data_IF_738054567300
#
_entry.id   IF_738054567300
#
_cell.length_a   1.000
_cell.length_b   1.000
_cell.length_c   1.000
_cell.angle_alpha   90.00
_cell.angle_beta   90.00
_cell.angle_gamma   90.00
#
_symmetry.space_group_name_H-M   'P 1'
#
loop_
_entity.id
_entity.type
_entity.pdbx_description
1 polymer ?
#
# COMPACT_ATOMS: atom_id res chain seq x y z
N UNK A 1 -15.55 9.39 -83.75
CA UNK A 1 -16.03 8.14 -82.76
C UNK A 1 -14.63 8.35 -82.17
N UNK A 2 -14.25 8.82 -81.10
CA UNK A 2 -13.27 9.37 -80.55
C UNK A 2 -12.97 8.68 -79.00
N UNK A 3 -11.90 8.08 -78.50
CA UNK A 3 -11.57 7.15 -77.14
C UNK A 3 -11.26 8.46 -76.12
N UNK A 4 -11.78 8.09 -75.24
CA UNK A 4 -11.44 9.47 -74.24
C UNK A 4 -10.06 8.49 -73.28
N UNK A 5 -9.26 9.22 -73.61
CA UNK A 5 -7.93 8.09 -72.54
C UNK A 5 -7.76 8.87 -71.15
N UNK A 6 -7.99 7.75 -70.71
CA UNK A 6 -7.93 7.71 -69.13
C UNK A 6 -6.90 8.10 -68.75
N UNK A 7 -6.55 9.71 -67.98
CA UNK A 7 -4.98 9.71 -67.54
C UNK A 7 -5.29 9.15 -66.29
N UNK A 8 -4.57 7.96 -66.33
CA UNK A 8 -4.20 7.65 -64.99
C UNK A 8 -2.82 8.49 -64.28
N UNK A 9 -3.37 8.92 -63.44
CA UNK A 9 -2.12 9.79 -62.30
C UNK A 9 -1.87 8.57 -61.44
N UNK A 10 -0.55 8.37 -62.40
CA UNK A 10 0.46 7.80 -61.39
C UNK A 10 1.05 8.38 -60.11
N UNK A 11 0.30 9.05 -58.81
CA UNK A 11 0.68 9.45 -57.87
C UNK A 11 2.16 8.65 -57.35
N UNK A 12 2.90 9.23 -58.04
CA UNK A 12 4.53 8.38 -57.10
C UNK A 12 4.42 9.18 -55.98
N UNK A 13 4.61 8.74 -54.96
CA UNK A 13 5.08 8.74 -53.45
C UNK A 13 6.03 9.81 -53.35
N UNK A 14 6.44 11.23 -53.33
CA UNK A 14 7.06 12.14 -53.22
C UNK A 14 8.20 11.66 -51.99
N UNK A 15 9.30 12.17 -52.48
CA UNK A 15 10.32 11.74 -50.86
C UNK A 15 9.69 12.88 -49.40
N UNK A 16 9.43 13.80 -50.39
CA UNK A 16 9.05 14.84 -49.20
C UNK A 16 7.78 14.47 -48.26
N UNK A 17 6.86 14.09 -49.18
CA UNK A 17 5.75 13.05 -48.11
C UNK A 17 6.60 12.39 -47.25
N UNK A 18 7.40 11.33 -47.03
CA UNK A 18 7.67 10.74 -46.64
C UNK A 18 8.78 10.85 -45.65
N UNK A 19 9.33 12.09 -45.63
CA UNK A 19 10.38 12.92 -45.12
C UNK A 19 9.24 13.59 -43.73
N UNK A 20 8.12 14.16 -44.20
CA UNK A 20 6.64 15.18 -43.30
C UNK A 20 6.26 13.83 -42.51
N UNK A 21 5.80 13.11 -42.91
CA UNK A 21 5.25 12.07 -42.17
C UNK A 21 6.36 11.48 -40.81
N UNK A 22 7.27 10.74 -41.23
CA UNK A 22 8.44 10.37 -40.39
C UNK A 22 8.58 11.41 -39.74
N UNK A 23 8.69 12.88 -39.84
CA UNK A 23 8.86 13.95 -38.77
C UNK A 23 7.43 14.33 -38.02
N UNK A 24 6.85 13.90 -38.45
CA UNK A 24 5.40 14.20 -37.82
C UNK A 24 4.66 12.82 -36.82
N UNK A 25 5.23 11.65 -37.37
CA UNK A 25 5.25 10.57 -36.44
C UNK A 25 5.99 10.60 -35.30
N UNK A 26 7.44 11.03 -35.46
CA UNK A 26 8.58 11.30 -33.63
C UNK A 26 8.30 12.39 -33.36
N UNK A 27 6.99 13.57 -33.92
CA UNK A 27 6.52 14.47 -32.76
C UNK A 27 4.96 13.50 -31.87
N UNK A 28 4.53 12.92 -32.64
CA UNK A 28 3.68 12.29 -32.12
C UNK A 28 3.64 11.23 -31.17
N UNK A 29 4.79 10.53 -31.37
CA UNK A 29 5.52 9.46 -30.44
C UNK A 29 5.77 10.46 -29.25
N UNK A 30 6.62 10.77 -29.46
CA UNK A 30 7.46 12.06 -28.31
C UNK A 30 6.19 12.72 -27.24
N UNK A 31 4.98 13.31 -27.86
CA UNK A 31 4.36 14.10 -27.15
C UNK A 31 3.46 12.81 -26.27
N UNK A 32 3.50 11.47 -26.49
CA UNK A 32 2.44 10.33 -26.30
C UNK A 32 2.62 9.73 -25.46
N UNK A 33 4.36 9.10 -25.09
CA UNK A 33 5.30 8.60 -24.47
C UNK A 33 5.05 8.83 -23.54
N UNK A 34 5.35 10.37 -22.89
CA UNK A 34 6.17 10.57 -21.82
C UNK A 34 4.40 10.86 -20.66
N UNK A 35 3.37 11.53 -21.49
CA UNK A 35 2.17 11.07 -20.73
C UNK A 35 1.87 9.41 -19.80
N UNK A 36 2.04 8.62 -20.96
CA UNK A 36 1.61 6.90 -20.59
C UNK A 36 3.02 6.55 -19.68
N UNK A 37 3.98 7.33 -19.81
CA UNK A 37 4.94 6.72 -18.67
C UNK A 37 4.62 7.14 -17.23
N UNK A 38 3.99 8.74 -17.09
CA UNK A 38 3.54 8.92 -15.81
C UNK A 38 2.62 8.50 -15.21
N UNK A 39 1.46 8.25 -15.98
CA UNK A 39 0.46 7.35 -15.72
C UNK A 39 0.56 6.00 -15.66
N UNK A 40 0.79 5.14 -15.50
CA UNK A 40 1.96 4.06 -15.16
C UNK A 40 2.22 4.28 -13.53
N UNK A 41 3.27 5.30 -13.73
CA UNK A 41 4.13 5.47 -12.35
C UNK A 41 2.76 5.79 -10.96
N UNK A 42 1.84 6.48 -11.26
CA UNK A 42 0.55 7.12 -10.21
C UNK A 42 0.04 5.96 -9.93
N UNK A 43 -0.16 5.09 -11.27
CA UNK A 43 -1.94 4.12 -10.99
C UNK A 43 -0.70 3.10 -10.09
N UNK A 44 0.64 2.64 -10.09
CA UNK A 44 1.47 1.54 -9.58
C UNK A 44 1.53 2.18 -8.22
N UNK A 45 1.69 3.39 -7.72
CA UNK A 45 1.68 4.06 -6.35
C UNK A 45 0.56 4.44 -5.83
N UNK A 46 -0.49 4.56 -6.71
CA UNK A 46 -2.03 4.38 -5.90
C UNK A 46 -2.41 3.21 -5.79
N UNK A 47 -2.19 2.03 -6.51
CA UNK A 47 -2.39 0.94 -5.71
C UNK A 47 -1.79 0.45 -4.88
N UNK A 48 -0.31 0.72 -4.67
CA UNK A 48 0.71 0.39 -3.32
C UNK A 48 0.01 0.94 -2.12
N UNK A 49 -0.55 2.55 -2.15
CA UNK A 49 -1.18 2.67 -0.78
C UNK A 49 -2.29 2.10 -0.76
N UNK A 50 -3.31 1.70 -1.62
CA UNK A 50 -4.76 0.97 -1.01
C UNK A 50 -4.41 -0.35 -0.29
N UNK A 51 -3.29 -1.04 -1.23
CA UNK A 51 -2.93 -2.66 -0.48
C UNK A 51 -2.74 -2.33 0.22
N UNK A 52 -1.86 -1.11 0.67
CA UNK A 52 -1.04 -0.62 2.04
C UNK A 52 -2.32 -0.36 3.23
N UNK A 53 -2.78 0.43 2.89
CA UNK A 53 -4.23 0.34 3.91
C UNK A 53 -5.03 -0.23 4.02
N UNK A 54 -5.56 -1.57 3.26
CA UNK A 54 -6.12 -2.47 3.68
C UNK A 54 -5.71 -3.76 4.72
N UNK A 55 -3.54 -3.98 4.62
CA UNK A 55 -3.17 -4.99 4.77
C UNK A 55 -3.04 -4.21 6.38
N UNK A 56 -2.84 -3.06 6.67
CA UNK A 56 -2.92 -2.28 7.99
C UNK A 56 -4.29 -2.07 8.42
N UNK A 57 -5.44 -1.76 7.95
CA UNK A 57 -6.95 -2.07 8.68
C UNK A 57 -6.79 -3.64 9.00
N UNK A 58 -6.60 -4.56 7.75
CA UNK A 58 -7.09 -6.04 8.43
C UNK A 58 -6.31 -6.66 9.35
N UNK A 59 -4.70 -5.47 9.60
CA UNK A 59 -4.08 -6.38 10.74
C UNK A 59 -4.92 -5.53 12.26
N UNK A 60 -5.19 -4.22 12.26
CA UNK A 60 -5.59 -3.51 13.26
C UNK A 60 -7.02 -4.55 13.77
N UNK A 61 -7.77 -4.85 12.40
CA UNK A 61 -9.21 -5.73 13.12
C UNK A 61 -8.37 -7.13 13.45
N UNK A 62 -7.34 -7.86 13.38
CA UNK A 62 -7.37 -9.33 13.70
C UNK A 62 -6.65 -8.76 15.00
N UNK A 63 -5.80 -8.19 15.35
CA UNK A 63 -5.48 -7.39 16.51
C UNK A 63 -6.88 -7.19 17.86
N UNK A 64 -7.55 -6.49 17.15
CA UNK A 64 -8.80 -5.57 17.92
C UNK A 64 -9.93 -7.61 18.05
N UNK A 65 -9.74 -7.72 17.59
CA UNK A 65 -10.40 -9.09 17.80
C UNK A 65 -9.89 -10.49 18.30
N UNK A 66 -8.50 -10.58 18.41
CA UNK A 66 -8.28 -11.16 19.26
C UNK A 66 -7.80 -10.83 20.92
N UNK A 67 -7.66 -9.07 21.01
CA UNK A 67 -7.52 -8.97 22.14
C UNK A 67 -8.86 -8.59 22.89
N UNK A 68 -10.41 -9.47 22.21
CA UNK A 68 -11.84 -9.22 22.88
C UNK A 68 -11.54 -10.40 23.95
N UNK A 69 -10.25 -11.31 24.00
CA UNK A 69 -10.19 -12.36 24.95
C UNK A 69 -9.09 -11.70 25.93
N UNK A 70 -9.46 -11.65 27.44
CA UNK A 70 -8.82 -10.75 28.31
C UNK A 70 -7.49 -11.47 28.31
N UNK A 71 -7.18 -12.71 28.63
CA UNK A 71 -5.43 -13.44 28.75
C UNK A 71 -4.71 -12.90 27.32
N UNK A 72 -5.23 -12.74 26.05
CA UNK A 72 -4.66 -12.48 24.93
C UNK A 72 -3.84 -10.57 25.29
N UNK A 73 -5.16 -9.75 25.36
CA UNK A 73 -4.98 -8.57 25.92
C UNK A 73 -3.84 -8.10 26.89
N UNK A 74 -3.84 -8.76 28.16
CA UNK A 74 -3.21 -9.15 28.97
C UNK A 74 -1.78 -9.47 29.05
N UNK A 75 -1.80 -10.34 27.81
CA UNK A 75 -0.35 -10.79 27.20
C UNK A 75 0.31 -9.53 26.28
N UNK A 76 -0.47 -9.17 25.44
CA UNK A 76 -0.29 -8.13 24.00
C UNK A 76 0.48 -9.32 23.19
N UNK A 77 -0.39 -10.24 23.19
CA UNK A 77 -0.09 -11.10 21.77
C UNK A 77 -1.42 -11.23 20.72
N UNK A 78 -0.86 -11.95 20.00
CA UNK A 78 -1.92 -12.50 19.12
C UNK A 78 -1.47 -13.77 18.54
N UNK A 79 -2.83 -14.92 17.86
CA UNK A 79 -2.59 -16.51 17.72
C UNK A 79 -2.68 -16.16 16.07
N UNK A 80 -3.81 -15.62 15.37
CA UNK A 80 -3.95 -15.48 13.98
C UNK A 80 -2.99 -14.45 13.79
N UNK A 81 -2.20 -14.70 12.37
CA UNK A 81 -1.43 -14.63 11.85
C UNK A 81 -1.49 -12.99 10.77
N UNK A 82 -0.76 -12.43 11.46
CA UNK A 82 -1.02 -11.13 10.73
C UNK A 82 -0.95 -10.98 8.59
N UNK A 83 -1.32 -10.05 8.09
CA UNK A 83 -1.32 -10.37 6.93
C UNK A 83 0.68 -9.62 6.07
N UNK A 84 0.70 -11.09 5.50
CA UNK A 84 2.23 -10.95 5.00
C UNK A 84 2.22 -10.12 4.07
N UNK A 85 3.30 -9.12 4.39
CA UNK A 85 3.65 -8.17 3.57
C UNK A 85 5.39 -8.10 3.67
N UNK A 86 5.88 -7.62 2.11
CA UNK A 86 7.40 -7.37 1.94
C UNK A 86 7.59 -5.64 1.92
N UNK A 87 8.29 -5.09 2.95
CA UNK A 87 8.62 -5.81 4.52
C UNK A 87 7.90 -6.12 5.33
N UNK A 88 8.02 -6.65 6.10
CA UNK A 88 6.56 -7.09 7.04
C UNK A 88 6.43 -5.53 8.00
N UNK A 89 4.85 -5.68 8.27
CA UNK A 89 4.51 -4.73 9.06
C UNK A 89 5.04 -4.68 10.26
N UNK A 90 4.86 -3.40 10.60
CA UNK A 90 5.36 -2.69 12.34
C UNK A 90 4.52 -2.49 13.11
N UNK A 91 4.38 -3.36 14.09
CA UNK A 91 3.24 -3.11 14.92
C UNK A 91 3.90 -2.00 16.23
N UNK A 92 3.79 -1.17 16.79
CA UNK A 92 3.84 -0.42 17.95
C UNK A 92 2.50 -0.70 18.86
N UNK A 93 2.51 -0.69 20.33
CA UNK A 93 1.98 -0.89 21.32
C UNK A 93 2.14 -0.07 22.64
N UNK A 94 1.14 0.87 22.89
CA UNK A 94 1.39 1.82 23.94
C UNK A 94 0.54 1.18 24.74
N UNK A 95 0.71 1.32 25.92
CA UNK A 95 -0.57 1.39 27.35
C UNK A 95 -0.56 2.68 27.75
N UNK A 96 -2.17 2.75 28.01
CA UNK A 96 -2.60 4.12 28.02
C UNK A 96 -3.35 4.17 29.20
N UNK A 97 -3.38 5.33 30.46
CA UNK A 97 -4.40 5.07 31.51
C UNK A 97 -5.56 5.57 30.85
N UNK A 98 -6.67 5.24 31.96
CA UNK A 98 -8.28 6.00 31.94
C UNK A 98 -8.37 6.71 31.16
N UNK A 99 -7.61 7.68 31.14
CA UNK A 99 -7.91 9.27 30.74
C UNK A 99 -7.31 9.33 29.17
N UNK A 100 -6.26 8.37 28.83
CA UNK A 100 -5.71 8.28 27.35
C UNK A 100 -4.38 8.69 27.22
N UNK A 101 -3.84 9.04 28.26
CA UNK A 101 -2.39 9.02 28.13
C UNK A 101 -1.46 7.89 28.64
N UNK A 102 -0.33 8.64 27.48
CA UNK A 102 1.04 7.21 27.51
C UNK A 102 1.22 6.91 29.00
N UNK A 103 1.34 5.94 29.29
CA UNK A 103 1.78 5.16 30.33
C UNK A 103 3.62 4.47 30.08
N UNK A 104 3.22 3.86 28.83
CA UNK A 104 4.59 3.59 28.01
C UNK A 104 4.69 2.43 26.77
N UNK A 105 5.80 2.21 26.19
CA UNK A 105 5.29 1.13 25.60
C UNK A 105 5.01 0.06 25.98
N UNK A 106 4.55 -1.17 25.06
CA UNK A 106 3.66 -2.32 25.37
C UNK A 106 5.17 -3.42 25.00
N UNK A 107 4.99 -4.16 25.30
CA UNK A 107 5.79 -5.63 24.32
C UNK A 107 4.95 -6.10 23.21
N UNK A 108 5.22 -5.83 22.03
CA UNK A 108 4.34 -6.55 21.04
C UNK A 108 4.51 -7.98 20.86
N UNK A 109 4.08 -8.84 20.88
CA UNK A 109 4.40 -10.38 20.45
C UNK A 109 3.21 -11.24 19.36
N UNK A 110 4.01 -11.49 18.95
CA UNK A 110 3.59 -11.79 17.19
C UNK A 110 2.79 -13.87 17.63
N UNK A 111 2.68 -14.16 18.84
CA UNK A 111 2.32 -15.38 19.63
C UNK A 111 2.05 -15.31 20.81
N UNK A 112 1.35 -15.70 21.46
CA UNK A 112 1.20 -16.21 22.55
C UNK A 112 1.37 -17.76 23.55
N UNK A 113 2.78 -17.72 22.87
CA UNK A 113 3.41 -19.53 24.01
C UNK A 113 3.78 -19.20 24.81
N UNK A 114 3.79 -20.20 25.93
CA UNK A 114 3.73 -20.08 27.13
C UNK A 114 5.49 -19.46 27.67
N UNK A 115 6.50 -19.79 26.72
CA UNK A 115 7.65 -19.22 27.34
C UNK A 115 7.48 -17.42 26.93
N UNK A 116 6.92 -17.30 26.26
CA UNK A 116 6.95 -15.72 25.46
C UNK A 116 5.88 -14.80 26.13
N UNK A 117 5.05 -15.51 27.45
CA UNK A 117 3.82 -14.70 28.49
C UNK A 117 4.81 -13.58 29.31
N UNK A 118 3.87 -12.65 29.58
CA UNK A 118 4.55 -11.77 30.21
C UNK A 118 3.98 -12.28 31.57
N UNK A 119 4.88 -11.87 32.80
CA UNK A 119 4.72 -11.98 33.90
C UNK A 119 5.38 -11.07 34.78
N UNK A 120 5.11 -10.46 35.73
CA UNK A 120 3.37 -10.44 35.43
C UNK A 120 2.67 -10.13 34.32
N UNK A 121 0.94 -10.56 34.25
CA UNK A 121 0.32 -9.94 33.14
C UNK A 121 0.19 -8.58 33.34
N UNK A 122 0.38 -8.01 31.98
CA UNK A 122 -0.21 -6.37 31.50
C UNK A 122 -1.33 -6.16 31.75
N UNK A 123 -2.16 -5.27 33.16
CA UNK A 123 -3.44 -5.06 33.42
C UNK A 123 -3.95 -3.77 32.50
N UNK A 124 -3.21 -2.67 32.06
CA UNK A 124 -3.12 -1.51 31.47
C UNK A 124 -4.60 -0.98 31.06
N UNK A 125 -5.47 -0.59 31.04
CA UNK A 125 -6.76 -0.42 31.24
C UNK A 125 -7.43 0.02 29.30
N UNK A 126 -6.26 0.48 28.71
CA UNK A 126 -6.83 1.02 27.84
C UNK A 126 -4.87 0.39 26.82
N UNK A 127 -5.11 0.50 25.50
CA UNK A 127 -3.76 0.35 24.25
C UNK A 127 -4.41 0.93 23.09
N UNK A 128 -3.24 2.02 22.97
CA UNK A 128 -3.23 2.27 21.19
C UNK A 128 -1.88 1.31 20.76
N UNK A 129 -2.54 0.68 19.74
CA UNK A 129 -2.48 0.20 18.82
C UNK A 129 -1.61 0.87 17.39
N UNK A 130 -0.83 0.83 16.44
CA UNK A 130 0.16 1.67 16.15
C UNK A 130 0.67 1.03 14.41
N UNK A 131 -0.29 0.30 13.49
CA UNK A 131 0.64 0.01 12.48
C UNK A 131 0.94 0.40 11.73
N UNK A 132 1.91 0.14 10.95
CA UNK A 132 2.80 0.84 9.66
C UNK A 132 2.92 -0.15 8.76
N UNK A 133 3.15 0.63 7.55
CA UNK A 133 3.37 -0.26 6.31
C UNK A 133 4.17 0.82 5.68
N UNK A 134 5.97 0.67 5.34
CA UNK A 134 6.68 0.80 4.78
C UNK A 134 7.17 0.18 3.44
N UNK A 135 7.45 1.20 2.62
CA UNK A 135 8.20 0.28 1.34
C UNK A 135 9.50 -0.37 1.45
N UNK A 136 10.29 -0.96 0.87
CA UNK A 136 11.61 -1.20 0.73
C UNK A 136 12.63 -0.19 0.97
N UNK A 137 12.25 0.69 0.46
CA UNK A 137 13.21 2.05 0.90
C UNK A 137 12.80 3.19 2.23
N UNK A 138 12.23 2.29 3.31
CA UNK A 138 11.36 2.92 4.42
C UNK A 138 10.58 3.80 4.52
N UNK A 139 10.38 4.54 3.41
CA UNK A 139 8.91 5.41 3.19
C UNK A 139 7.68 4.73 3.72
N UNK A 140 7.08 5.52 4.50
CA UNK A 140 5.90 4.86 4.90
C UNK A 140 4.39 5.36 3.80
N UNK A 141 3.93 3.98 3.49
CA UNK A 141 2.80 3.80 3.10
C UNK A 141 1.20 4.14 3.34
N UNK A 142 1.66 3.38 4.58
CA UNK A 142 0.12 3.81 5.77
C UNK A 142 0.43 3.48 6.99
N UNK A 143 -0.20 3.72 7.35
CA UNK A 143 -0.07 4.24 9.00
C UNK A 143 -1.17 4.12 9.57
N UNK A 144 -1.90 3.76 10.79
CA UNK A 144 -3.39 3.35 11.47
C UNK A 144 -2.90 3.51 12.88
N UNK A 145 -4.00 3.78 13.91
CA UNK A 145 -3.97 3.65 14.52
C UNK A 145 -4.96 3.41 15.60
N UNK A 146 -5.36 2.29 16.36
CA UNK A 146 -6.37 2.24 17.34
C UNK A 146 -6.61 2.32 18.68
N UNK A 147 -7.18 2.76 19.22
CA UNK A 147 -7.49 2.23 20.77
C UNK A 147 -8.16 1.24 20.97
N UNK A 148 -7.69 0.54 21.91
CA UNK A 148 -8.27 -1.04 22.59
C UNK A 148 -8.65 -0.97 23.96
N UNK A 149 -9.78 -0.83 24.06
CA UNK A 149 -9.97 -1.19 25.51
C UNK A 149 -9.88 -2.52 26.23
N UNK A 150 -9.73 -2.74 27.54
CA UNK A 150 -9.51 -3.82 28.04
C UNK A 150 -11.16 -4.62 28.05
N UNK A 151 -11.00 -5.53 27.42
CA UNK A 151 -12.28 -6.50 27.95
C UNK A 151 -13.01 -6.94 29.18
#
# INVERSE_FOLDING_TARGET
>A
MARPTDFQARAGFTIIEVIVTIALLSVIVLVVLTPLTGFFGLTRRSNQQVDATQATQRALETIRGEWLNLGRYDQACITLPLPATTPPLQVEVTNLDPDGQPLGAAPWRVDCTAGTLLSPPDTSPLRRVQVTRQDSSGRVLSQLSVLVDRP
#
